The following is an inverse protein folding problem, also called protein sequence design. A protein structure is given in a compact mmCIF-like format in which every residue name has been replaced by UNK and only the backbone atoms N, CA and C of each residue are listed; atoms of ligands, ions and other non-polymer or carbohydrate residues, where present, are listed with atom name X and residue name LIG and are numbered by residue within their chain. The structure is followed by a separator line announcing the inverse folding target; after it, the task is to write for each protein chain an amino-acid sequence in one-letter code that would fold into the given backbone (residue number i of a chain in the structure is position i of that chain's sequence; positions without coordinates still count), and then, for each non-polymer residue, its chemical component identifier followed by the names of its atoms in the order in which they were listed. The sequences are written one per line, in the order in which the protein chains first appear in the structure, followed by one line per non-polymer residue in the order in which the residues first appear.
data_IF_601018533964
#
_entry.id   IF_601018533964
#
_cell.length_a   1.000
_cell.length_b   1.000
_cell.length_c   1.000
_cell.angle_alpha   90.00
_cell.angle_beta   90.00
_cell.angle_gamma   90.00
#
_symmetry.space_group_name_H-M   'P 1'
#
loop_
_entity.id
_entity.type
_entity.pdbx_description
1 polymer ?
#
# COMPACT_ATOMS: atom_id res chain seq x y z
N UNK A 1 -28.81 -17.39 20.38
CA UNK A 1 -27.62 -16.33 20.63
C UNK A 1 -26.15 -16.89 19.88
N UNK A 2 -25.68 -16.02 18.68
CA UNK A 2 -24.31 -16.59 18.18
C UNK A 2 -23.58 -16.62 18.86
N UNK A 3 -22.54 -17.45 19.42
CA UNK A 3 -21.36 -16.54 20.44
C UNK A 3 -20.40 -16.11 19.72
N UNK A 4 -19.87 -14.99 19.93
CA UNK A 4 -19.14 -14.27 19.00
C UNK A 4 -17.55 -14.48 19.76
N UNK A 5 -16.96 -15.46 18.73
CA UNK A 5 -15.13 -15.84 18.92
C UNK A 5 -14.97 -15.11 18.71
N UNK A 6 -14.09 -14.18 20.39
CA UNK A 6 -13.34 -13.59 20.27
C UNK A 6 -11.53 -13.82 19.89
N UNK A 7 -11.05 -13.41 19.54
CA UNK A 7 -9.73 -13.79 18.75
C UNK A 7 -8.68 -13.19 20.19
N UNK A 8 -8.35 -14.04 21.69
CA UNK A 8 -7.45 -13.37 22.59
C UNK A 8 -5.59 -13.44 21.81
N UNK A 9 -5.51 -13.86 21.11
CA UNK A 9 -3.94 -13.82 20.49
C UNK A 9 -2.88 -12.50 20.48
N UNK A 10 -2.40 -12.30 21.43
CA UNK A 10 -1.39 -11.08 21.30
C UNK A 10 -0.55 -10.55 19.87
N UNK A 11 -1.12 -9.93 18.85
CA UNK A 11 -0.37 -9.81 18.26
C UNK A 11 1.01 -8.96 18.57
N UNK A 12 2.01 -9.18 17.41
CA UNK A 12 3.41 -8.47 17.73
C UNK A 12 3.82 -7.25 17.56
N UNK A 13 3.77 -6.46 17.99
CA UNK A 13 4.02 -4.67 17.36
C UNK A 13 4.84 -5.07 15.85
N UNK A 14 4.24 -4.25 14.74
CA UNK A 14 5.12 -4.38 13.73
C UNK A 14 6.35 -3.88 13.56
N UNK A 15 7.17 -4.23 12.87
CA UNK A 15 8.39 -3.93 12.77
C UNK A 15 8.62 -3.40 11.35
N UNK A 16 9.70 -2.19 10.74
CA UNK A 16 9.52 -2.09 9.70
C UNK A 16 10.29 -3.16 8.97
N UNK A 17 10.18 -3.42 7.61
CA UNK A 17 10.95 -4.61 7.09
C UNK A 17 12.14 -3.51 6.22
N UNK A 18 13.08 -4.69 5.59
CA UNK A 18 13.75 -4.24 4.44
C UNK A 18 13.12 -3.65 3.24
N UNK A 19 13.31 -2.76 2.88
CA UNK A 19 13.15 -2.50 1.27
C UNK A 19 13.35 -3.34 0.21
N UNK A 20 11.86 -3.12 -0.60
CA UNK A 20 11.57 -4.07 -1.60
C UNK A 20 12.29 -4.02 -2.97
N UNK A 21 12.81 -5.47 -3.29
CA UNK A 21 13.94 -5.50 -4.36
C UNK A 21 13.01 -5.46 -5.80
N UNK A 22 11.84 -4.84 -6.13
CA UNK A 22 11.05 -4.84 -7.14
C UNK A 22 11.42 -4.84 -8.55
N UNK A 23 11.34 -5.76 -9.35
CA UNK A 23 11.67 -4.90 -10.59
C UNK A 23 11.02 -3.87 -11.24
N UNK A 24 9.94 -3.50 -10.89
CA UNK A 24 9.21 -2.18 -11.47
C UNK A 24 10.48 -1.03 -11.20
N UNK A 25 10.79 -1.31 -10.19
CA UNK A 25 11.71 0.09 -9.10
C UNK A 25 13.05 -0.22 -10.16
N UNK A 26 13.49 -1.29 -10.35
CA UNK A 26 14.57 -1.53 -10.79
C UNK A 26 15.10 -0.74 -12.58
N UNK A 27 13.70 -1.14 -12.88
CA UNK A 27 13.83 -0.84 -14.43
C UNK A 27 13.05 0.73 -14.70
N UNK A 28 12.75 1.16 -13.59
CA UNK A 28 12.24 2.65 -13.44
C UNK A 28 10.83 2.90 -13.90
N UNK A 29 10.26 1.83 -14.47
CA UNK A 29 9.03 1.91 -14.98
C UNK A 29 7.74 1.86 -13.93
N UNK A 30 6.88 2.94 -13.70
CA UNK A 30 6.05 3.07 -13.09
C UNK A 30 6.10 2.56 -11.57
N UNK A 31 7.35 2.32 -11.19
CA UNK A 31 7.30 2.54 -9.25
C UNK A 31 8.90 3.32 -9.05
N UNK A 32 8.75 4.14 -8.34
CA UNK A 32 9.71 4.70 -7.61
C UNK A 32 10.51 4.28 -6.36
N UNK A 33 10.48 3.17 -5.97
CA UNK A 33 10.83 2.56 -4.59
C UNK A 33 12.70 2.68 -4.49
N UNK A 34 13.24 2.90 -5.38
CA UNK A 34 14.70 3.56 -4.88
C UNK A 34 15.15 4.68 -4.48
N UNK A 35 13.84 5.44 -4.99
CA UNK A 35 14.46 6.87 -4.29
C UNK A 35 14.23 7.17 -3.07
N UNK A 36 13.79 6.27 -1.94
CA UNK A 36 13.70 6.29 -1.27
C UNK A 36 15.08 5.84 -0.23
N UNK A 37 15.56 6.42 0.68
CA UNK A 37 16.20 5.63 1.08
C UNK A 37 15.87 5.21 2.63
N UNK A 38 16.31 4.56 3.27
CA UNK A 38 16.74 3.65 4.39
C UNK A 38 16.07 4.57 5.43
N UNK A 39 16.57 5.63 5.77
CA UNK A 39 16.20 6.54 6.61
C UNK A 39 15.46 7.30 6.68
N UNK A 40 15.02 8.05 5.23
CA UNK A 40 13.50 7.95 4.97
C UNK A 40 12.66 7.28 5.27
N UNK A 41 12.84 5.72 4.96
CA UNK A 41 10.98 4.84 5.38
C UNK A 41 11.51 4.69 6.97
N UNK A 42 12.67 4.87 7.89
CA UNK A 42 12.56 5.13 9.01
C UNK A 42 11.94 5.91 9.39
N UNK A 43 11.93 7.44 9.22
CA UNK A 43 11.34 8.35 9.36
C UNK A 43 9.71 8.21 9.33
N UNK A 44 9.25 8.25 8.09
CA UNK A 44 8.08 7.61 7.47
C UNK A 44 7.71 6.61 8.69
N UNK A 45 8.11 5.70 8.97
CA UNK A 45 7.28 4.30 9.88
C UNK A 45 7.49 4.84 11.04
N UNK A 46 8.25 5.90 11.80
CA UNK A 46 8.16 6.63 13.12
C UNK A 46 6.65 7.33 13.25
N UNK A 47 6.83 7.93 12.33
CA UNK A 47 5.93 8.92 12.10
C UNK A 47 4.09 8.10 12.15
N UNK A 48 4.39 7.22 10.91
CA UNK A 48 3.23 6.46 11.05
C UNK A 48 2.04 5.50 12.40
N UNK A 49 3.64 4.78 12.83
CA UNK A 49 3.17 4.18 14.04
C UNK A 49 3.43 4.52 15.36
N UNK A 50 4.06 6.00 15.65
CA UNK A 50 4.45 6.24 16.88
C UNK A 50 3.63 7.67 17.10
N UNK A 51 3.42 8.12 16.09
CA UNK A 51 3.30 9.88 16.39
C UNK A 51 1.74 9.91 15.73
N UNK A 52 1.60 9.26 15.11
CA UNK A 52 -0.16 9.47 14.40
C UNK A 52 -1.21 8.76 15.12
N UNK A 53 -2.21 9.36 15.97
CA UNK A 53 -3.65 9.21 16.28
C UNK A 53 -4.37 7.82 14.55
N UNK A 54 -4.77 7.14 15.82
CA UNK A 54 -5.58 6.20 14.80
C UNK A 54 -6.71 6.76 13.66
N UNK A 55 -7.04 7.64 13.79
CA UNK A 55 -8.02 8.41 12.86
C UNK A 55 -7.38 9.37 11.45
N UNK A 56 -5.73 10.01 12.20
CA UNK A 56 -4.92 10.63 11.30
C UNK A 56 -4.14 9.73 9.94
N UNK A 57 -4.21 8.03 11.13
CA UNK A 57 -3.38 7.16 9.88
C UNK A 57 -4.31 7.00 8.69
N UNK A 58 -5.76 6.75 9.16
CA UNK A 58 -6.77 5.87 8.17
C UNK A 58 -6.62 7.54 7.12
N UNK A 59 -6.66 8.40 7.54
CA UNK A 59 -6.41 9.62 6.41
C UNK A 59 -5.34 9.26 5.71
N UNK A 60 -4.41 9.33 6.79
CA UNK A 60 -2.73 9.28 5.80
C UNK A 60 -2.95 8.11 4.75
N UNK A 61 -3.14 7.00 5.05
CA UNK A 61 -3.24 6.17 4.19
C UNK A 61 -4.35 6.21 2.77
N UNK A 62 -5.56 6.79 3.50
CA UNK A 62 -6.35 6.96 1.94
C UNK A 62 -6.00 8.20 1.37
N UNK A 63 -4.80 9.33 1.41
CA UNK A 63 -4.45 10.32 0.53
C UNK A 63 -3.23 9.26 -0.19
N UNK A 64 -2.30 8.47 0.26
CA UNK A 64 -1.61 7.13 -0.36
C UNK A 64 -2.33 6.71 -1.32
N UNK A 65 -3.52 6.15 -1.24
CA UNK A 65 -3.99 4.72 -2.20
C UNK A 65 -4.91 5.43 -3.03
N UNK A 66 -4.89 5.16 -4.20
CA UNK A 66 -5.84 5.50 -5.41
C UNK A 66 -6.20 4.40 -5.62
N UNK A 67 -7.66 4.26 -5.82
CA UNK A 67 -8.82 3.14 -6.12
C UNK A 67 -8.50 3.59 -7.57
N UNK A 68 -8.27 2.31 -8.88
CA UNK A 68 -8.81 2.97 -9.76
C UNK A 68 -9.69 1.67 -10.56
N UNK A 69 -10.53 1.97 -11.59
CA UNK A 69 -11.73 1.42 -12.00
C UNK A 69 -10.59 0.41 -13.20
N UNK A 70 -10.69 -0.70 -13.03
CA UNK A 70 -10.18 -1.34 -14.31
C UNK A 70 -10.10 -1.37 -15.54
N UNK A 71 -9.12 -0.89 -16.20
CA UNK A 71 -9.57 -0.30 -17.71
C UNK A 71 -9.90 -0.64 -18.79
N UNK A 72 -9.38 -2.00 -18.57
CA UNK A 72 -10.26 -2.96 -19.84
C UNK A 72 -10.93 -4.22 -19.35
N UNK A 73 -12.61 -3.60 -20.09
CA UNK A 73 -13.69 -4.56 -19.98
C UNK A 73 -13.46 -5.04 -21.47
N UNK A 74 -12.68 -4.68 -22.67
CA UNK A 74 -12.84 -4.38 -23.74
C UNK A 74 -12.64 -5.68 -24.68
N UNK A 75 -12.04 -6.85 -23.94
CA UNK A 75 -11.55 -7.78 -24.77
C UNK A 75 -12.38 -9.18 -24.28
N UNK A 76 -13.60 -8.99 -24.10
CA UNK A 76 -14.08 -10.47 -23.24
C UNK A 76 -15.44 -10.68 -24.38
N UNK A 77 -14.97 -11.86 -25.42
CA UNK A 77 -16.05 -12.52 -26.15
C UNK A 77 -17.08 -12.73 -25.38
N UNK A 78 -17.38 -12.68 -24.00
CA UNK A 78 -18.86 -13.18 -23.61
C UNK A 78 -19.03 -12.51 -21.92
N UNK A 79 -20.09 -11.82 -21.87
CA UNK A 79 -21.05 -10.79 -20.83
C UNK A 79 -20.93 -11.90 -19.82
N UNK A 80 -20.67 -13.04 -19.59
CA UNK A 80 -20.73 -13.99 -18.85
C UNK A 80 -20.05 -14.11 -17.79
N UNK A 81 -18.92 -14.14 -18.31
CA UNK A 81 -17.74 -14.04 -17.03
C UNK A 81 -17.54 -12.79 -16.15
N UNK A 82 -17.76 -11.79 -15.76
CA UNK A 82 -17.75 -10.65 -15.56
C UNK A 82 -16.84 -10.78 -14.17
N UNK A 83 -14.89 -10.68 -14.29
CA UNK A 83 -14.30 -10.32 -13.34
C UNK A 83 -14.10 -10.21 -11.91
N UNK A 84 -14.77 -10.91 -10.93
CA UNK A 84 -14.21 -10.37 -9.47
C UNK A 84 -13.80 -9.08 -8.97
N UNK A 85 -12.84 -8.58 -9.93
CA UNK A 85 -11.54 -7.70 -9.97
C UNK A 85 -11.98 -6.83 -10.46
N UNK A 86 -12.76 -5.88 -9.40
CA UNK A 86 -13.57 -4.67 -10.23
C UNK A 86 -12.57 -3.22 -10.13
N UNK A 87 -11.72 -3.68 -9.18
CA UNK A 87 -10.97 -2.08 -9.07
C UNK A 87 -9.71 -2.58 -8.51
N UNK A 88 -8.67 -1.93 -8.77
CA UNK A 88 -7.12 -2.22 -8.53
C UNK A 88 -6.75 -0.93 -7.81
N UNK A 89 -5.61 -1.41 -6.86
CA UNK A 89 -5.42 -0.08 -5.70
C UNK A 89 -3.84 -0.17 -6.35
N UNK A 90 -3.57 1.73 -6.29
CA UNK A 90 -1.88 2.18 -6.77
C UNK A 90 -1.76 2.80 -5.26
N UNK A 91 -0.15 2.09 -4.84
CA UNK A 91 0.12 2.90 -3.65
C UNK A 91 1.23 3.77 -3.85
N UNK A 92 1.49 4.71 -3.06
CA UNK A 92 2.35 5.76 -3.04
C UNK A 92 3.29 6.37 -1.92
N UNK A 93 3.83 6.68 -1.74
CA UNK A 93 4.96 7.91 -0.59
C UNK A 93 5.17 8.77 -1.01
N UNK A 94 5.34 9.54 -0.19
CA UNK A 94 5.82 10.81 -0.28
C UNK A 94 7.28 11.23 -0.03
N UNK A 95 7.97 11.75 -0.92
CA UNK A 95 8.95 12.61 -0.94
C UNK A 95 9.57 14.05 -1.52
N UNK A 96 9.98 14.12 -0.37
CA UNK A 96 9.83 15.86 -0.82
C UNK A 96 9.15 16.53 -1.11
N UNK A 97 8.10 16.29 -0.58
CA UNK A 97 6.78 17.13 -0.82
C UNK A 97 5.50 16.28 -2.31
N UNK A 98 6.09 15.62 -2.82
CA UNK A 98 5.65 14.69 -3.65
C UNK A 98 5.74 13.53 -3.75
N UNK A 99 4.07 13.04 -3.87
CA UNK A 99 3.95 11.47 -3.94
C UNK A 99 4.04 10.53 -4.91
N UNK A 100 5.38 9.82 -5.08
CA UNK A 100 5.49 8.76 -5.81
C UNK A 100 4.80 7.72 -6.10
N UNK A 101 4.81 7.16 -7.01
CA UNK A 101 4.35 5.90 -6.98
C UNK A 101 5.33 4.73 -6.41
N UNK A 102 5.13 3.69 -6.03
CA UNK A 102 5.64 2.24 -5.27
C UNK A 102 4.82 1.05 -5.47
N UNK A 103 5.35 0.35 -5.51
CA UNK A 103 5.24 -1.65 -5.15
C UNK A 103 4.55 -1.45 -4.27
N UNK A 104 3.41 -2.71 -3.58
CA UNK A 104 2.74 -2.90 -1.87
C UNK A 104 3.59 -3.39 -1.55
N UNK A 105 4.81 -4.17 -2.05
CA UNK A 105 5.67 -4.70 -1.01
C UNK A 105 6.11 -2.98 -0.38
N UNK A 106 6.75 -2.70 -1.03
CA UNK A 106 7.62 -1.12 -0.61
C UNK A 106 6.36 -0.39 0.36
N UNK A 107 5.11 -0.25 0.31
CA UNK A 107 4.41 0.59 0.85
C UNK A 107 4.20 -0.19 1.81
N UNK A 108 3.97 -1.36 2.18
CA UNK A 108 3.45 -2.34 3.24
C UNK A 108 4.98 -2.74 4.35
N UNK A 109 6.32 -2.68 3.80
CA UNK A 109 7.44 -2.65 4.48
C UNK A 109 7.86 -1.22 4.70
N UNK A 110 7.67 0.02 4.44
CA UNK A 110 7.93 1.35 5.32
C UNK A 110 6.30 1.55 6.16
#
# INVERSE_FOLDING_TARGET
TVEKYEYKVPRPSKRMKGSCNCELSEKGINAACRRFTEDQRTVMYNNFWKNMAWNAKRTYIAALVDTVQTKFHLNRKEESTSSRRRKTLKYHLCHNGLKLPVCKTMFLNT
#
